data_IF_745295734101
#
_entry.id   IF_745295734101
#
_cell.length_a   1.000
_cell.length_b   1.000
_cell.length_c   1.000
_cell.angle_alpha   90.00
_cell.angle_beta   90.00
_cell.angle_gamma   90.00
#
_symmetry.space_group_name_H-M   'P 1'
#
loop_
_entity.id
_entity.type
_entity.pdbx_description
1 polymer ?
#
# COMPACT_ATOMS: atom_id res chain seq x y z
N UNK A 1 -15.25 -13.25 -0.40
CA UNK A 1 -15.92 -13.69 1.05
C UNK A 1 -15.14 -13.44 2.46
N UNK A 2 -13.16 -14.00 2.26
CA UNK A 2 -12.93 -13.39 3.24
C UNK A 2 -12.55 -11.69 3.37
N UNK A 3 -12.26 -11.09 1.87
CA UNK A 3 -12.37 -9.45 1.83
C UNK A 3 -13.22 -8.70 2.96
N UNK A 4 -14.71 -9.27 2.34
CA UNK A 4 -16.00 -8.78 2.65
C UNK A 4 -15.67 -8.93 4.28
N UNK A 5 -15.64 -10.00 4.16
CA UNK A 5 -15.77 -10.38 6.13
C UNK A 5 -14.72 -9.45 6.87
N UNK A 6 -13.15 -9.18 6.52
CA UNK A 6 -12.20 -8.60 7.11
C UNK A 6 -12.46 -6.91 6.91
N UNK A 7 -13.40 -6.13 5.60
CA UNK A 7 -13.23 -4.50 5.31
C UNK A 7 -14.98 -4.51 5.97
N UNK A 8 -15.88 -5.30 6.51
CA UNK A 8 -17.21 -5.06 7.25
C UNK A 8 -16.82 -5.34 8.89
N UNK A 9 -15.91 -5.97 9.24
CA UNK A 9 -15.71 -6.24 10.46
C UNK A 9 -14.60 -4.79 11.20
N UNK A 10 -13.91 -4.17 9.96
CA UNK A 10 -12.87 -2.93 10.20
C UNK A 10 -13.92 -1.65 9.88
N UNK A 11 -14.69 -1.68 9.31
CA UNK A 11 -15.86 -0.54 9.02
C UNK A 11 -16.61 -0.71 10.57
N UNK A 12 -16.96 -1.79 10.98
CA UNK A 12 -18.11 -2.23 12.46
C UNK A 12 -17.07 -1.16 13.38
N UNK A 13 -16.11 -1.28 13.35
CA UNK A 13 -15.74 -0.74 14.87
C UNK A 13 -14.81 0.36 14.15
N UNK A 14 -14.46 0.90 13.04
CA UNK A 14 -14.32 2.02 12.59
C UNK A 14 -16.02 3.53 13.12
N UNK A 15 -16.83 2.63 12.60
CA UNK A 15 -18.08 3.76 12.98
C UNK A 15 -18.79 3.62 14.50
N UNK A 16 -18.04 2.43 15.42
CA UNK A 16 -18.28 2.40 16.17
C UNK A 16 -17.54 4.01 17.12
N UNK A 17 -16.55 3.92 16.43
CA UNK A 17 -15.17 4.83 17.01
C UNK A 17 -15.49 5.76 16.68
N UNK A 18 -16.19 6.07 15.65
CA UNK A 18 -16.96 7.69 14.77
C UNK A 18 -18.21 8.12 15.88
N UNK A 19 -18.97 6.62 16.17
CA UNK A 19 -20.51 7.39 17.46
C UNK A 19 -19.42 7.44 18.94
N UNK A 20 -18.45 7.14 19.30
CA UNK A 20 -18.18 7.53 20.57
C UNK A 20 -18.16 9.00 20.43
N UNK A 21 -16.89 9.26 19.17
CA UNK A 21 -16.67 11.00 19.33
C UNK A 21 -17.98 11.96 18.73
N UNK A 22 -18.73 11.27 18.36
CA UNK A 22 -20.08 11.76 18.18
C UNK A 22 -20.84 12.41 19.55
N UNK A 23 -21.13 11.19 20.11
CA UNK A 23 -21.98 11.25 21.41
C UNK A 23 -21.23 11.91 22.90
N UNK A 24 -19.77 12.13 22.43
CA UNK A 24 -19.06 13.03 23.75
C UNK A 24 -18.65 14.23 23.16
N UNK A 25 -18.58 14.39 21.86
CA UNK A 25 -18.31 15.41 21.04
C UNK A 25 -19.77 16.40 20.79
N UNK A 26 -20.10 17.01 21.54
CA UNK A 26 -21.22 17.53 21.62
C UNK A 26 -22.21 17.53 20.44
N UNK A 27 -22.38 16.30 20.11
CA UNK A 27 -23.71 15.83 18.68
C UNK A 27 -22.80 16.08 17.71
N UNK A 28 -21.35 16.38 17.48
CA UNK A 28 -21.13 16.81 15.48
C UNK A 28 -20.06 15.92 14.90
N UNK A 29 -20.10 16.12 13.95
CA UNK A 29 -19.39 14.85 13.12
C UNK A 29 -18.64 16.25 12.35
N UNK A 30 -18.54 17.29 12.41
CA UNK A 30 -17.30 18.09 12.16
C UNK A 30 -16.02 17.86 12.83
N UNK A 31 -14.94 17.29 11.70
CA UNK A 31 -13.41 17.40 12.21
C UNK A 31 -12.48 18.51 12.71
N UNK A 32 -12.91 19.78 12.21
CA UNK A 32 -12.19 20.48 12.90
C UNK A 32 -12.73 20.98 14.72
N UNK A 33 -14.45 20.85 14.62
CA UNK A 33 -14.69 20.67 15.98
C UNK A 33 -14.09 20.08 16.96
N UNK A 34 -14.16 18.84 16.26
CA UNK A 34 -13.54 17.48 17.29
C UNK A 34 -12.38 17.58 17.38
N UNK A 35 -11.60 18.05 16.64
CA UNK A 35 -9.84 18.01 16.77
C UNK A 35 -9.93 19.53 17.73
N UNK A 36 -11.03 20.97 17.84
CA UNK A 36 -10.56 21.12 18.93
C UNK A 36 -11.25 20.77 20.22
N UNK A 37 -12.50 20.17 20.43
CA UNK A 37 -12.43 18.79 21.53
C UNK A 37 -11.27 18.61 21.95
N UNK A 38 -10.62 17.74 21.18
CA UNK A 38 -9.49 16.60 21.34
C UNK A 38 -8.05 17.68 21.97
N UNK A 39 -7.81 18.58 21.73
CA UNK A 39 -7.03 19.77 22.27
C UNK A 39 -6.72 20.28 22.97
N UNK A 40 -8.74 20.49 23.49
CA UNK A 40 -8.99 21.07 24.86
C UNK A 40 -8.95 20.23 25.90
N UNK A 41 -8.52 18.36 25.70
CA UNK A 41 -8.94 17.51 27.00
C UNK A 41 -10.05 17.07 26.81
N UNK A 42 -11.35 17.33 26.00
CA UNK A 42 -12.36 16.52 25.87
C UNK A 42 -12.29 14.91 26.28
N UNK A 43 -11.63 14.82 25.04
CA UNK A 43 -11.17 13.03 25.00
C UNK A 43 -9.83 12.59 25.44
N UNK A 44 -10.41 11.91 27.26
CA UNK A 44 -8.90 11.42 27.60
C UNK A 44 -9.51 10.25 28.62
N UNK A 45 -8.27 9.42 29.15
CA UNK A 45 -8.47 8.55 29.99
C UNK A 45 -9.14 7.26 28.79
N UNK A 46 -9.38 6.65 29.58
CA UNK A 46 -9.59 4.92 28.49
C UNK A 46 -10.81 5.16 28.10
N UNK A 47 -11.95 6.28 27.57
CA UNK A 47 -12.63 6.34 26.83
C UNK A 47 -12.21 6.77 25.10
N UNK A 48 -11.09 7.33 25.82
CA UNK A 48 -9.87 7.99 24.34
C UNK A 48 -9.27 6.90 23.48
N UNK A 49 -8.99 5.70 24.74
CA UNK A 49 -7.94 4.34 24.70
C UNK A 49 -9.02 3.55 23.33
N UNK A 50 -10.01 3.38 24.40
CA UNK A 50 -10.77 2.65 23.42
C UNK A 50 -11.23 3.62 22.11
N UNK A 51 -11.56 4.33 21.70
CA UNK A 51 -11.48 5.18 20.97
C UNK A 51 -10.33 4.98 19.67
N UNK A 52 -9.83 5.45 20.19
CA UNK A 52 -8.37 5.47 19.19
C UNK A 52 -8.48 3.62 18.59
N UNK A 53 -7.97 2.37 19.77
CA UNK A 53 -8.41 1.44 19.81
C UNK A 53 -8.83 0.68 18.79
N UNK A 54 -10.42 0.88 18.29
CA UNK A 54 -11.21 0.61 17.43
C UNK A 54 -11.12 1.47 16.24
N UNK A 55 -10.76 2.80 16.20
CA UNK A 55 -10.13 3.29 14.66
C UNK A 55 -8.79 2.79 14.29
N UNK A 56 -8.27 2.74 14.93
CA UNK A 56 -7.04 1.81 15.16
C UNK A 56 -7.10 0.75 14.18
N UNK A 57 -8.23 -0.19 14.56
CA UNK A 57 -7.98 -1.35 13.76
C UNK A 57 -8.58 -1.01 12.57
N UNK A 58 -10.06 -0.33 12.52
CA UNK A 58 -10.56 -0.47 11.67
C UNK A 58 -9.58 0.30 10.24
N UNK A 59 -9.06 1.55 10.62
CA UNK A 59 -7.59 2.01 9.59
C UNK A 59 -6.85 0.82 9.46
N UNK A 60 -6.51 0.16 10.07
CA UNK A 60 -5.25 -1.00 10.10
C UNK A 60 -5.55 -1.82 9.29
N UNK A 61 -6.75 -2.56 9.09
CA UNK A 61 -7.59 -3.26 8.05
C UNK A 61 -7.79 -2.48 6.75
N UNK A 62 -7.87 -1.57 6.72
CA UNK A 62 -7.89 -0.74 5.43
C UNK A 62 -6.81 -0.19 4.86
N UNK A 63 -5.36 -0.20 5.54
CA UNK A 63 -3.72 0.05 5.59
C UNK A 63 -2.92 -1.04 4.85
N UNK A 64 -4.18 -2.38 4.98
CA UNK A 64 -3.37 -3.88 5.36
C UNK A 64 -2.32 -4.28 5.67
N UNK A 65 -2.29 -3.25 7.51
CA UNK A 65 -1.29 -3.53 8.22
C UNK A 65 -1.39 -4.69 8.71
N UNK A 66 0.07 -5.59 9.10
CA UNK A 66 0.56 -6.53 9.91
C UNK A 66 -0.08 -6.87 11.05
N UNK A 67 -0.67 -7.26 11.24
CA UNK A 67 -1.32 -9.00 10.94
C UNK A 67 -2.47 -8.60 10.40
N UNK A 68 -3.09 -7.79 10.01
CA UNK A 68 -4.50 -7.61 9.00
C UNK A 68 -4.84 -7.41 7.56
N UNK A 69 -3.67 -7.94 6.83
CA UNK A 69 -3.11 -7.35 5.70
C UNK A 69 -3.53 -8.64 4.98
N UNK A 70 -3.85 -10.09 5.32
CA UNK A 70 -4.19 -11.46 4.92
C UNK A 70 -5.40 -11.54 3.65
N UNK A 71 -6.40 -10.78 3.38
CA UNK A 71 -7.57 -10.60 2.93
C UNK A 71 -6.82 -9.82 1.20
N UNK A 72 -5.70 -8.75 1.59
CA UNK A 72 -5.65 -8.23 0.40
C UNK A 72 -4.84 -9.28 -0.77
N UNK A 73 -3.63 -9.91 -0.76
CA UNK A 73 -3.59 -10.78 -2.31
C UNK A 73 -4.49 -11.47 -2.34
N UNK A 74 -5.80 -12.04 -1.61
CA UNK A 74 -6.47 -12.41 -1.84
C UNK A 74 -7.42 -12.03 -2.87
N UNK A 75 -7.65 -10.81 -2.04
CA UNK A 75 -8.91 -10.09 -3.01
C UNK A 75 -8.67 -9.58 -4.21
N UNK A 76 -6.99 -9.43 -4.25
CA UNK A 76 -6.65 -8.90 -5.81
C UNK A 76 -6.53 -9.97 -6.71
N UNK A 77 -6.16 -11.03 -6.13
CA UNK A 77 -5.81 -12.54 -7.35
C UNK A 77 -6.95 -12.79 -7.60
N UNK A 78 -8.32 -12.24 -6.95
CA UNK A 78 -9.63 -13.19 -7.56
C UNK A 78 -10.34 -11.70 -7.90
N UNK A 79 -9.67 -10.41 -8.10
CA UNK A 79 -10.64 -9.56 -8.27
C UNK A 79 -10.22 -9.61 -10.08
N UNK A 80 -11.28 -8.93 -10.93
CA UNK A 80 -10.83 -8.03 -12.04
C UNK A 80 -9.72 -7.00 -12.34
N UNK A 81 -9.29 -6.82 -13.11
CA UNK A 81 -8.26 -5.51 -13.38
C UNK A 81 -8.15 -4.81 -13.04
N UNK A 82 -9.56 -3.99 -13.25
CA UNK A 82 -9.80 -2.67 -12.78
C UNK A 82 -10.31 -2.75 -11.37
N UNK A 83 -10.84 -4.03 -10.49
CA UNK A 83 -11.10 -3.81 -9.24
C UNK A 83 -9.95 -4.22 -8.87
N UNK A 84 -8.88 -4.33 -8.51
CA UNK A 84 -7.82 -4.26 -8.21
C UNK A 84 -6.90 -3.27 -8.39
N UNK A 85 -6.98 -2.37 -9.58
CA UNK A 85 -6.37 -1.08 -10.00
C UNK A 85 -7.11 -0.08 -9.03
N UNK A 86 -8.59 0.21 -8.44
CA UNK A 86 -9.31 0.93 -7.89
C UNK A 86 -8.85 0.10 -6.20
N UNK A 87 -9.00 -0.48 -5.97
CA UNK A 87 -8.89 -0.77 -4.60
C UNK A 87 -6.81 -1.08 -4.42
N UNK A 88 -6.11 -0.98 -5.04
CA UNK A 88 -4.49 -0.24 -5.02
C UNK A 88 -4.40 1.03 -4.45
N UNK A 89 -5.14 1.65 -6.01
CA UNK A 89 -4.86 3.30 -5.89
C UNK A 89 -5.92 3.97 -4.92
N UNK A 90 -6.93 3.25 -4.58
CA UNK A 90 -7.10 4.62 -4.07
C UNK A 90 -8.26 3.97 -2.74
N UNK A 91 -8.51 2.93 -2.41
CA UNK A 91 -9.16 2.04 -0.87
C UNK A 91 -8.23 1.92 -0.06
N UNK A 92 -7.12 1.15 -0.32
CA UNK A 92 -5.72 1.37 0.94
C UNK A 92 -5.53 2.50 0.97
N UNK A 93 -5.65 3.94 0.61
CA UNK A 93 -5.14 5.36 1.51
C UNK A 93 -6.56 5.83 1.70
N UNK A 94 -7.33 5.58 1.67
CA UNK A 94 -8.56 6.16 2.86
C UNK A 94 -8.26 5.37 4.10
N UNK A 95 -7.42 4.35 4.87
CA UNK A 95 -6.70 3.87 6.14
C UNK A 95 -6.18 4.38 6.37
N UNK A 96 -4.83 5.07 5.70
CA UNK A 96 -4.08 6.19 6.11
C UNK A 96 -4.25 6.93 6.10
N UNK A 97 -5.47 7.92 5.54
CA UNK A 97 -5.64 9.14 5.55
C UNK A 97 -6.21 9.36 6.28
N UNK A 98 -7.32 8.49 7.06
CA UNK A 98 -8.00 8.51 8.36
C UNK A 98 -7.26 8.60 9.27
N UNK A 99 -6.23 7.96 9.77
CA UNK A 99 -5.06 7.99 10.89
C UNK A 99 -4.41 9.69 10.42
N UNK A 100 -3.97 9.95 9.58
CA UNK A 100 -3.69 11.22 9.61
C UNK A 100 -4.66 12.48 9.64
N UNK A 101 -5.99 12.57 9.26
CA UNK A 101 -6.93 13.28 9.31
C UNK A 101 -7.76 13.43 10.36
N UNK A 102 -7.88 12.31 11.10
CA UNK A 102 -9.15 11.78 11.87
C UNK A 102 -8.49 11.44 13.19
N UNK A 103 -7.46 10.33 13.45
CA UNK A 103 -7.25 9.48 14.46
C UNK A 103 -6.11 10.52 15.77
N UNK A 104 -5.16 10.78 14.86
CA UNK A 104 -3.69 11.63 14.58
C UNK A 104 -4.39 13.11 15.86
N UNK A 105 -5.11 14.18 15.37
CA UNK A 105 -5.50 15.03 15.26
C UNK A 105 -6.36 15.16 16.46
N UNK A 106 -7.08 14.20 16.63
CA UNK A 106 -8.58 14.45 17.52
C UNK A 106 -8.06 13.30 18.95
N UNK A 107 -7.05 12.67 18.66
CA UNK A 107 -6.53 12.20 19.60
C UNK A 107 -5.11 11.94 19.64
N UNK A 108 -4.68 13.38 19.91
CA UNK A 108 -3.13 13.36 19.68
C UNK A 108 -2.43 12.49 21.07
N UNK A 109 -2.59 12.46 22.58
CA UNK A 109 -2.32 11.94 23.31
C UNK A 109 -2.26 10.17 23.17
N UNK A 110 -3.32 9.64 22.64
CA UNK A 110 -3.52 7.92 22.17
C UNK A 110 -2.45 8.25 20.75
N UNK A 111 -2.36 9.07 20.14
CA UNK A 111 -1.38 8.99 19.05
C UNK A 111 0.11 8.50 19.67
N UNK A 112 0.19 9.43 20.31
CA UNK A 112 1.77 9.60 21.15
C UNK A 112 2.08 7.99 21.72
N UNK A 113 0.82 7.73 22.51
CA UNK A 113 0.94 6.81 23.34
C UNK A 113 1.11 5.08 22.21
N UNK A 114 0.51 5.46 21.30
CA UNK A 114 0.61 3.81 20.49
C UNK A 114 1.57 4.23 19.08
N UNK A 115 2.05 4.91 18.70
CA UNK A 115 3.18 5.21 17.93
C UNK A 115 4.50 4.64 17.91
N UNK A 116 5.15 3.97 18.80
CA UNK A 116 5.92 2.90 18.98
C UNK A 116 5.36 1.23 18.20
N UNK A 117 3.89 1.16 19.53
CA UNK A 117 3.87 -0.38 18.64
C UNK A 117 3.18 0.10 16.56
N UNK A 118 2.64 1.01 16.52
CA UNK A 118 2.67 1.70 15.10
C UNK A 118 3.90 1.30 14.22
N UNK A 119 5.16 1.64 14.63
CA UNK A 119 6.59 2.02 13.91
C UNK A 119 6.96 0.25 14.15
N UNK A 120 6.69 -0.59 14.82
CA UNK A 120 7.14 -1.78 14.81
C UNK A 120 6.29 -2.78 14.48
N UNK A 121 4.84 -2.49 14.05
CA UNK A 121 4.11 -3.29 13.28
C UNK A 121 4.62 -2.71 11.90
N UNK A 122 4.59 -1.35 11.88
CA UNK A 122 5.14 -1.12 10.29
C UNK A 122 6.69 -1.69 9.93
N UNK A 123 7.73 -1.46 10.70
CA UNK A 123 8.58 -2.74 10.27
C UNK A 123 8.22 -4.35 9.93
N UNK A 124 7.77 -4.65 10.66
CA UNK A 124 7.16 -6.23 10.05
C UNK A 124 6.52 -6.71 9.22
N UNK A 125 5.61 -5.62 8.84
CA UNK A 125 4.96 -5.02 7.70
C UNK A 125 5.82 -4.86 6.50
N UNK A 126 6.90 -4.30 6.30
CA UNK A 126 7.84 -4.03 5.44
C UNK A 126 8.59 -5.20 5.22
N UNK A 127 9.21 -5.98 6.28
CA UNK A 127 9.99 -7.02 5.87
C UNK A 127 9.35 -8.35 5.69
N UNK A 128 8.21 -8.22 6.46
CA UNK A 128 7.02 -9.69 5.89
C UNK A 128 6.61 -9.31 4.22
N UNK A 129 6.10 -8.57 3.87
CA UNK A 129 5.58 -7.81 2.54
C UNK A 129 7.01 -7.95 1.49
N UNK A 130 8.06 -7.54 1.49
CA UNK A 130 9.37 -8.13 0.91
C UNK A 130 9.42 -9.74 0.50
N UNK A 131 9.36 -10.29 2.02
CA UNK A 131 10.34 -11.63 2.13
C UNK A 131 8.81 -12.37 1.56
N UNK A 132 7.66 -12.27 1.51
CA UNK A 132 6.47 -12.58 1.04
C UNK A 132 6.16 -12.75 -0.79
N UNK A 133 6.57 -11.36 -0.77
CA UNK A 133 6.62 -11.33 -2.30
C UNK A 133 7.39 -12.27 -3.05
N UNK A 134 8.88 -12.30 -2.42
CA UNK A 134 9.98 -13.30 -3.08
C UNK A 134 9.94 -14.76 -3.26
N UNK A 135 8.54 -14.92 -2.56
CA UNK A 135 8.17 -16.61 -2.35
C UNK A 135 6.72 -16.16 -3.26
N UNK A 136 6.69 -15.66 -3.69
CA UNK A 136 5.49 -15.22 -5.38
C UNK A 136 5.72 -16.25 -6.69
N UNK A 137 4.80 -16.60 -6.99
CA UNK A 137 4.93 -17.33 -8.42
C UNK A 137 3.70 -16.14 -8.75
N UNK A 138 2.88 -16.17 -9.57
CA UNK A 138 1.85 -15.13 -9.98
C UNK A 138 2.04 -13.73 -9.75
N UNK A 139 2.49 -13.28 -10.78
CA UNK A 139 2.73 -12.17 -10.92
C UNK A 139 1.69 -10.82 -10.26
N UNK A 140 0.66 -10.80 -10.45
CA UNK A 140 -0.37 -9.83 -9.40
C UNK A 140 -0.84 -10.44 -8.11
N UNK A 141 -0.04 -11.20 -7.86
CA UNK A 141 -0.12 -11.78 -6.37
C UNK A 141 1.09 -10.78 -5.87
N UNK A 142 2.10 -11.26 -6.24
CA UNK A 142 3.63 -10.44 -6.65
C UNK A 142 3.27 -9.04 -5.88
N UNK A 143 2.49 -8.73 -6.72
CA UNK A 143 2.17 -6.70 -6.78
C UNK A 143 1.27 -6.60 -5.46
N UNK A 144 0.11 -7.36 -5.27
CA UNK A 144 -0.32 -7.24 -3.90
C UNK A 144 0.51 -7.07 -2.79
N UNK A 145 1.37 -8.16 -2.71
CA UNK A 145 2.21 -8.27 -1.10
C UNK A 145 3.55 -7.26 -1.50
N UNK A 146 3.23 -6.38 -2.51
CA UNK A 146 4.85 -5.49 -2.35
C UNK A 146 4.06 -4.42 -2.06
N UNK A 147 2.36 -4.34 -2.20
CA UNK A 147 1.20 -3.13 -1.20
C UNK A 147 1.14 -3.26 0.45
N UNK A 148 1.95 -4.24 0.72
CA UNK A 148 1.64 -4.59 2.60
C UNK A 148 3.09 -3.82 2.50
N UNK A 149 4.03 -4.23 1.92
CA UNK A 149 5.90 -3.77 2.10
C UNK A 149 5.30 -1.89 2.04
N UNK A 150 5.07 -1.38 1.11
CA UNK A 150 4.92 0.06 0.87
C UNK A 150 3.93 0.98 1.91
N UNK A 151 3.07 0.36 2.06
CA UNK A 151 2.20 0.55 2.98
C UNK A 151 2.88 0.66 4.32
N UNK A 152 3.68 0.17 4.48
CA UNK A 152 4.49 0.24 5.79
C UNK A 152 5.33 1.12 6.36
N UNK A 153 5.88 1.74 5.30
CA UNK A 153 6.87 3.00 4.82
C UNK A 153 5.91 3.65 4.82
N UNK A 154 4.37 4.36 4.85
CA UNK A 154 3.59 5.03 4.86
C UNK A 154 3.12 4.87 6.52
N UNK A 155 2.88 3.83 6.92
CA UNK A 155 2.59 4.26 8.44
C UNK A 155 4.04 4.40 9.54
N UNK A 156 4.52 3.45 9.14
CA UNK A 156 6.17 4.44 9.50
C UNK A 156 6.24 5.60 9.64
N UNK A 157 6.07 6.20 8.82
CA UNK A 157 6.36 7.31 8.65
C UNK A 157 5.39 8.58 9.33
N UNK A 158 3.85 8.19 9.16
CA UNK A 158 2.77 8.39 10.14
C UNK A 158 2.99 8.75 11.75
N UNK A 159 3.37 7.10 11.89
CA UNK A 159 3.82 7.08 13.29
C UNK A 159 5.28 7.65 13.85
N UNK A 160 5.63 8.47 13.04
CA UNK A 160 7.29 8.97 13.87
C UNK A 160 6.72 10.87 14.45
N UNK A 161 5.29 10.95 13.97
CA UNK A 161 4.76 12.34 14.31
C UNK A 161 5.06 13.18 13.97
N UNK A 162 6.21 13.42 13.12
CA UNK A 162 6.62 14.39 12.80
C UNK A 162 6.73 14.91 11.47
N UNK A 163 6.63 16.25 10.71
CA UNK A 163 5.76 16.76 9.72
C UNK A 163 6.70 16.41 8.29
N UNK A 164 8.10 15.64 8.62
CA UNK A 164 8.87 14.72 7.44
C UNK A 164 8.18 13.49 7.67
N UNK A 165 7.79 12.65 8.54
CA UNK A 165 7.42 11.80 8.52
C UNK A 165 5.70 11.58 7.75
N UNK A 166 5.34 12.61 8.03
CA UNK A 166 3.68 12.79 7.61
C UNK A 166 3.95 13.06 6.29
N UNK A 167 4.76 14.16 5.72
CA UNK A 167 4.56 14.43 4.24
C UNK A 167 4.71 13.27 3.35
N UNK A 168 5.81 12.54 4.18
CA UNK A 168 6.69 11.14 3.51
C UNK A 168 5.12 10.30 3.24
N UNK A 169 3.85 10.06 4.02
CA UNK A 169 3.23 9.32 4.31
C UNK A 169 2.15 9.88 3.48
N UNK A 170 2.38 11.61 3.14
CA UNK A 170 1.30 11.81 2.14
C UNK A 170 1.70 11.71 0.55
N UNK A 171 3.07 12.05 0.12
CA UNK A 171 3.89 11.58 -1.01
C UNK A 171 3.63 10.13 -1.22
N UNK A 172 4.01 9.40 -0.14
CA UNK A 172 3.93 7.42 -0.17
C UNK A 172 2.64 7.03 -1.11
N UNK A 173 1.84 7.80 0.03
CA UNK A 173 0.67 7.55 -0.50
C UNK A 173 0.01 7.76 -2.06
N UNK A 174 0.24 9.19 -2.56
CA UNK A 174 -0.15 9.24 -4.00
C UNK A 174 0.60 8.51 -4.82
N UNK A 175 2.80 8.30 -4.92
CA UNK A 175 3.28 7.33 -5.46
C UNK A 175 2.80 5.91 -5.73
N UNK A 176 2.58 5.32 -4.53
CA UNK A 176 2.35 4.05 -4.20
C UNK A 176 0.63 4.08 -4.98
N UNK A 177 0.02 4.98 -4.96
CA UNK A 177 -1.45 4.78 -5.74
C UNK A 177 -1.22 4.71 -7.22
N UNK A 178 -0.11 5.63 -7.88
CA UNK A 178 -0.16 5.70 -9.17
C UNK A 178 0.83 4.47 -9.54
N UNK A 179 1.85 3.96 -9.14
CA UNK A 179 2.75 3.20 -9.30
C UNK A 179 2.07 1.73 -9.35
N UNK A 180 1.18 1.17 -7.94
CA UNK A 180 0.96 0.11 -8.23
C UNK A 180 -0.42 0.20 -8.93
N UNK A 181 -1.25 1.29 -9.22
CA UNK A 181 -2.22 1.23 -10.13
C UNK A 181 -1.98 1.16 -11.50
N UNK A 182 -0.53 1.35 -12.11
CA UNK A 182 0.37 1.15 -12.89
C UNK A 182 0.58 -0.58 -13.68
N UNK A 183 1.26 -1.17 -12.32
CA UNK A 183 1.70 -2.15 -12.45
C UNK A 183 0.15 -3.13 -12.48
N UNK A 184 -0.62 -3.42 -11.80
CA UNK A 184 -1.79 -3.92 -12.13
C UNK A 184 -2.51 -3.67 -12.72
N UNK A 185 -2.33 -2.59 -14.25
CA UNK A 185 -2.58 -2.44 -15.09
C UNK A 185 -2.51 -3.20 -16.35
N UNK A 186 -0.79 -2.74 -16.15
CA UNK A 186 0.03 -3.42 -16.86
C UNK A 186 -0.01 -5.36 -16.85
N UNK A 187 0.10 -5.70 -15.48
CA UNK A 187 -0.62 -7.14 -14.78
C UNK A 187 -1.51 -7.63 -15.90
N UNK A 188 -2.46 -6.97 -15.56
CA UNK A 188 -3.81 -7.76 -15.91
C UNK A 188 -3.58 -7.53 -17.75
N UNK A 189 -2.98 -6.58 -18.86
CA UNK A 189 -3.02 -6.49 -19.75
C UNK A 189 -1.89 -7.81 -20.36
N UNK A 190 -0.77 -8.06 -19.55
CA UNK A 190 -0.03 -9.63 -19.46
C UNK A 190 -1.09 -10.46 -19.38
N UNK A 191 -1.55 -10.91 -18.67
CA UNK A 191 -2.88 -12.07 -18.08
C UNK A 191 -3.78 -11.95 -19.37
N UNK A 192 -4.38 -10.95 -19.70
CA UNK A 192 -5.07 -11.40 -21.00
C UNK A 192 -4.53 -11.39 -22.03
N UNK A 193 -3.27 -10.80 -22.58
CA UNK A 193 -2.22 -11.76 -23.75
C UNK A 193 -1.81 -12.73 -23.62
N UNK A 194 -1.06 -12.62 -22.78
CA UNK A 194 -0.56 -14.75 -22.47
C UNK A 194 -1.74 -15.39 -21.71
N UNK A 195 -3.22 -15.42 -21.47
CA UNK A 195 -3.84 -15.75 -20.36
C UNK A 195 -3.53 -16.84 -19.79
N UNK A 196 -1.97 -15.82 -18.90
CA UNK A 196 -1.14 -16.67 -17.72
C UNK A 196 -0.85 -15.32 -16.66
N UNK A 197 -0.69 -15.80 -15.59
CA UNK A 197 -0.22 -14.67 -14.42
C UNK A 197 1.52 -15.35 -13.63
N UNK A 198 1.31 -16.89 -14.21
CA UNK A 198 2.27 -17.64 -13.53
C UNK A 198 4.00 -16.52 -14.37
N UNK A 199 4.49 -16.27 -13.09
CA UNK A 199 6.52 -15.48 -13.93
C UNK A 199 6.83 -16.53 -14.26
N UNK A 200 6.49 -17.88 -13.98
CA UNK A 200 7.56 -19.08 -14.48
C UNK A 200 7.51 -19.44 -15.94
N UNK A 201 6.07 -19.07 -16.46
CA UNK A 201 5.66 -19.26 -17.87
C UNK A 201 6.31 -18.10 -18.65
N UNK A 202 6.37 -17.02 -18.04
CA UNK A 202 6.21 -15.52 -18.73
C UNK A 202 8.21 -15.43 -19.04
N UNK A 203 8.46 -14.42 -19.84
CA UNK A 203 10.10 -14.38 -20.36
C UNK A 203 10.11 -13.75 -21.50
N UNK A 204 11.17 -12.67 -21.98
CA UNK A 204 11.68 -11.57 -22.93
C UNK A 204 10.25 -11.04 -23.44
N UNK A 205 9.62 -10.83 -22.38
CA UNK A 205 8.71 -9.92 -22.77
C UNK A 205 8.72 -8.79 -23.23
N UNK A 206 9.87 -8.04 -22.97
CA UNK A 206 10.82 -6.67 -23.78
C UNK A 206 10.64 -6.93 -25.29
N UNK A 207 11.15 -8.23 -25.68
CA UNK A 207 11.12 -8.60 -27.13
C UNK A 207 9.74 -8.93 -27.54
N UNK A 208 9.02 -9.44 -27.14
CA UNK A 208 7.49 -10.08 -27.67
C UNK A 208 6.03 -9.01 -27.76
N UNK A 209 6.45 -8.01 -26.49
CA UNK A 209 5.45 -7.13 -25.87
C UNK A 209 6.52 -5.61 -25.56
N UNK A 210 6.91 -4.82 -26.19
CA UNK A 210 8.28 -3.81 -26.26
C UNK A 210 7.84 -2.67 -25.14
N UNK A 211 6.67 -2.41 -25.82
CA UNK A 211 5.45 -1.18 -25.13
C UNK A 211 5.21 -1.43 -23.53
N UNK A 212 4.73 -2.70 -23.86
CA UNK A 212 4.33 -3.38 -22.08
C UNK A 212 5.45 -3.72 -21.36
N UNK A 213 6.20 -3.94 -22.42
CA UNK A 213 8.00 -4.07 -21.02
C UNK A 213 8.06 -3.18 -20.87
N UNK A 214 8.18 -2.11 -21.49
CA UNK A 214 9.04 -0.91 -20.82
C UNK A 214 8.32 -0.26 -20.08
N UNK A 215 7.03 -0.23 -19.73
CA UNK A 215 6.17 0.32 -18.84
C UNK A 215 6.17 -0.69 -17.60
N UNK A 216 6.59 -1.95 -17.69
CA UNK A 216 6.30 -2.47 -16.66
C UNK A 216 7.74 -1.98 -15.97
N UNK A 217 9.27 -2.16 -17.11
CA UNK A 217 10.56 -2.25 -16.43
C UNK A 217 10.47 -0.75 -15.57
N UNK A 218 9.86 0.59 -16.04
CA UNK A 218 9.59 2.07 -15.73
C UNK A 218 9.34 1.74 -14.21
N UNK A 219 7.72 1.21 -14.65
CA UNK A 219 7.01 1.37 -13.18
C UNK A 219 7.34 0.66 -11.96
N UNK A 220 8.20 -0.45 -12.27
CA UNK A 220 8.89 -1.76 -11.17
C UNK A 220 9.67 -0.63 -10.53
N UNK A 221 10.85 0.15 -11.45
CA UNK A 221 12.02 1.22 -11.34
C UNK A 221 11.41 2.63 -10.29
N UNK A 222 10.33 2.62 -10.48
CA UNK A 222 9.66 3.73 -9.79
C UNK A 222 9.37 2.85 -8.29
N UNK A 223 8.65 2.13 -8.58
CA UNK A 223 8.30 1.33 -7.56
C UNK A 223 9.33 0.13 -6.14
N UNK A 224 10.96 0.45 -6.84
CA UNK A 224 11.28 -0.41 -6.14
C UNK A 224 12.28 0.82 -5.21
N UNK A 225 11.65 2.55 -5.52
CA UNK A 225 13.13 3.06 -4.76
C UNK A 225 13.94 3.97 -5.00
N UNK A 226 13.65 3.98 -6.52
CA UNK A 226 14.84 4.41 -7.16
C UNK A 226 14.72 6.25 -7.11
N UNK A 227 16.11 6.91 -6.59
CA UNK A 227 16.57 7.98 -6.53
C UNK A 227 16.12 8.71 -7.87
N UNK A 228 15.01 10.21 -8.10
CA UNK A 228 14.03 10.79 -8.83
C UNK A 228 13.23 10.41 -8.88
N UNK A 229 12.52 8.98 -8.97
CA UNK A 229 11.17 8.74 -9.25
C UNK A 229 10.43 8.79 -8.10
N UNK A 230 9.11 8.96 -7.99
CA UNK A 230 8.04 8.78 -7.02
C UNK A 230 8.29 7.79 -5.68
N UNK A 231 8.61 6.99 -5.64
CA UNK A 231 8.94 5.98 -4.62
C UNK A 231 9.47 6.68 -3.67
N UNK A 232 10.64 6.93 -4.27
CA UNK A 232 12.03 7.06 -3.43
C UNK A 232 11.25 8.06 -2.30
N UNK A 233 10.72 9.36 -2.51
CA UNK A 233 10.73 10.33 -1.45
C UNK A 233 10.20 9.53 -0.44
N UNK A 234 9.16 9.04 -0.70
CA UNK A 234 8.11 8.22 0.39
C UNK A 234 8.55 7.61 1.03
N UNK A 235 9.64 6.68 0.92
CA UNK A 235 10.10 5.21 1.45
C UNK A 235 11.33 6.68 1.98
N UNK A 236 12.45 7.37 1.68
CA UNK A 236 13.52 7.65 2.07
C UNK A 236 13.06 8.82 3.31
N UNK A 237 11.95 9.85 3.24
CA UNK A 237 11.50 10.61 3.95
C UNK A 237 10.84 9.74 5.17
N UNK A 238 9.90 8.74 4.82
CA UNK A 238 9.59 7.98 6.62
C UNK A 238 10.79 7.30 6.77
N UNK A 239 12.30 7.00 6.87
CA UNK A 239 13.22 7.24 7.36
C UNK A 239 13.60 7.64 7.99
N UNK A 240 13.60 8.76 7.44
CA UNK A 240 14.20 10.17 8.13
C UNK A 240 13.19 10.32 9.07
N UNK A 241 12.32 10.51 8.93
CA UNK A 241 10.96 10.63 10.10
C UNK A 241 11.12 9.67 11.42
N UNK A 242 11.65 8.39 10.96
CA UNK A 242 11.62 7.53 12.15
C UNK A 242 12.86 7.49 12.28
N UNK A 243 14.17 8.24 11.78
CA UNK A 243 15.46 8.25 12.21
C UNK A 243 14.98 9.03 13.74
N UNK A 244 14.20 10.20 13.72
CA UNK A 244 14.39 11.43 14.32
C UNK A 244 12.78 11.46 14.72
N UNK A 245 12.51 10.94 15.51
CA UNK A 245 10.73 10.97 15.45
C UNK A 245 10.36 12.14 16.86
N UNK A 246 9.05 12.20 17.23
CA UNK A 246 8.79 13.75 17.74
C UNK A 246 9.56 13.04 19.04
N UNK A 247 10.03 14.34 19.64
CA UNK A 247 10.75 14.66 21.28
C UNK A 247 9.51 13.87 21.87
N UNK A 248 10.43 13.15 22.95
CA UNK A 248 9.51 12.17 24.09
C UNK A 248 9.05 10.94 23.66
N UNK A 249 9.39 10.45 22.17
CA UNK A 249 8.92 8.94 21.64
C UNK A 249 10.13 7.96 22.14
N UNK A 250 10.26 6.69 22.18
CA UNK A 250 11.54 6.01 22.40
C UNK A 250 12.18 5.90 20.98
N UNK A 251 13.07 6.76 21.10
CA UNK A 251 14.24 6.99 20.20
C UNK A 251 14.99 5.37 19.82
N UNK A 252 15.12 4.50 20.56
CA UNK A 252 15.52 3.04 19.91
C UNK A 252 14.61 2.45 19.04
N UNK A 253 13.09 2.97 19.61
CA UNK A 253 12.66 1.54 18.97
C UNK A 253 12.09 2.07 17.53
N UNK A 254 12.16 3.60 17.38
CA UNK A 254 11.79 4.20 15.96
C UNK A 254 13.08 3.91 15.20
N UNK A 255 14.67 3.86 15.89
CA UNK A 255 15.55 4.03 14.88
C UNK A 255 15.86 2.49 14.27
N UNK A 256 15.76 1.48 15.51
CA UNK A 256 15.45 0.10 15.20
C UNK A 256 14.24 -0.26 14.44
N UNK A 257 12.75 -0.16 13.58
CA UNK A 257 12.00 0.05 12.95
C UNK A 257 12.45 0.69 11.97
N UNK A 258 13.40 2.14 11.76
CA UNK A 258 14.17 2.69 10.16
C UNK A 258 15.39 1.36 9.82
N UNK A 259 15.73 0.91 10.58
CA UNK A 259 17.10 0.41 10.13
C UNK A 259 16.31 -1.15 9.32
N UNK A 260 14.84 -1.63 10.08
CA UNK A 260 14.24 -2.29 9.47
C UNK A 260 13.86 -2.57 8.27
N UNK A 261 13.11 -1.15 8.13
CA UNK A 261 12.84 -0.25 7.03
C UNK A 261 13.87 0.18 6.10
N UNK A 262 15.19 0.08 6.40
CA UNK A 262 16.15 0.22 5.29
C UNK A 262 16.14 -1.13 4.55
N UNK A 263 16.56 -2.17 5.43
CA UNK A 263 16.57 -3.49 5.15
C UNK A 263 15.05 -3.96 3.84
N UNK A 264 13.96 -3.50 4.28
CA UNK A 264 13.03 -3.92 3.81
C UNK A 264 13.12 -3.13 2.40
N UNK A 265 13.36 -2.01 1.90
CA UNK A 265 13.95 -1.41 0.56
C UNK A 265 14.84 -1.93 0.07
N UNK A 266 16.06 -2.86 0.78
CA UNK A 266 16.98 -3.03 -0.18
C UNK A 266 16.14 -4.82 -0.76
N UNK A 267 15.34 -5.45 0.39
CA UNK A 267 14.41 -6.60 -0.26
C UNK A 267 13.28 -6.21 -1.27
N UNK A 268 12.66 -5.01 -1.04
CA UNK A 268 12.31 -4.54 -2.10
C UNK A 268 12.93 -4.65 -3.70
N UNK A 269 14.19 -4.02 -3.62
CA UNK A 269 14.44 -3.80 -4.75
C UNK A 269 14.94 -5.38 -5.44
N UNK A 270 15.88 -6.03 -4.22
CA UNK A 270 15.61 -7.48 -4.70
C UNK A 270 14.51 -8.52 -5.17
N UNK A 271 13.36 -8.37 -4.51
CA UNK A 271 12.37 -8.83 -5.46
C UNK A 271 11.30 -8.19 -7.14
N UNK A 272 12.05 -6.84 -7.08
CA UNK A 272 11.07 -5.86 -8.22
C UNK A 272 12.31 -6.43 -8.97
N UNK A 273 13.64 -6.55 -9.00
CA UNK A 273 14.63 -6.84 -10.10
C UNK A 273 14.63 -8.05 -10.42
N UNK A 274 14.08 -9.16 -9.58
CA UNK A 274 13.85 -10.86 -9.87
C UNK A 274 12.74 -10.54 -10.42
N UNK A 275 12.15 -10.58 -10.20
CA UNK A 275 10.41 -10.02 -11.12
C UNK A 275 10.96 -9.85 -12.38
N UNK A 276 11.25 -8.64 -12.74
CA UNK A 276 11.66 -7.67 -13.88
C UNK A 276 12.77 -9.08 -14.82
N UNK A 277 13.38 -9.71 -13.86
CA UNK A 277 14.57 -10.43 -14.82
C UNK A 277 13.69 -11.76 -15.37
N UNK A 278 12.58 -12.36 -14.61
CA UNK A 278 12.05 -13.23 -15.05
C UNK A 278 10.58 -13.02 -16.17
N UNK A 279 10.01 -11.89 -15.85
CA UNK A 279 9.16 -11.83 -16.78
C UNK A 279 9.52 -10.88 -18.30
N UNK A 280 10.15 -9.90 -17.83
CA UNK A 280 10.54 -8.90 -19.16
C UNK A 280 12.14 -9.39 -19.76
N UNK A 281 12.73 -10.22 -18.65
CA UNK A 281 14.01 -9.93 -19.40
C UNK A 281 14.53 -11.47 -19.67
N UNK A 282 15.61 -11.50 -20.73
CA UNK A 282 15.62 -13.12 -20.82
C UNK A 282 15.45 -13.31 -22.62
N UNK A 283 15.45 -14.62 -23.01
CA UNK A 283 14.44 -15.21 -24.08
C UNK A 283 13.11 -15.26 -23.88
N UNK A 284 12.49 -15.30 -25.10
CA UNK A 284 10.98 -15.56 -25.02
C UNK A 284 10.92 -17.03 -24.70
N UNK A 285 9.52 -17.73 -23.78
CA UNK A 285 9.96 -18.88 -23.92
C UNK A 285 9.36 -19.74 -24.91
N UNK A 286 9.49 -20.84 -25.47
CA UNK A 286 8.91 -21.62 -26.54
C UNK A 286 7.68 -21.50 -26.99
N UNK A 287 6.95 -21.28 -26.05
CA UNK A 287 5.64 -21.70 -25.90
C UNK A 287 4.97 -20.25 -26.51
N UNK A 288 5.85 -19.39 -26.62
CA UNK A 288 5.01 -17.90 -27.44
C UNK A 288 5.73 -17.33 -28.43
N UNK A 289 7.06 -18.31 -29.06
CA UNK A 289 7.70 -17.85 -30.32
C UNK A 289 6.88 -17.87 -31.41
N UNK A 290 5.62 -18.69 -31.22
CA UNK A 290 5.05 -19.05 -32.65
C UNK A 290 3.87 -18.53 -32.45
N UNK A 291 3.35 -17.79 -31.62
CA UNK A 291 1.97 -17.49 -31.30
C UNK A 291 2.16 -15.49 -31.63
N UNK A 292 0.86 -14.95 -32.18
CA UNK A 292 0.73 -13.39 -32.74
C UNK A 292 0.23 -13.31 -31.65
N UNK A 293 1.45 -12.29 -30.61
CA UNK A 293 0.80 -11.35 -29.39
C UNK A 293 0.75 -9.90 -29.70
N UNK A 294 -0.32 -9.44 -29.54
CA UNK A 294 -0.46 -7.94 -30.10
C UNK A 294 0.08 -7.20 -28.68
N UNK A 295 0.78 -6.27 -28.31
CA UNK A 295 1.37 -5.12 -27.63
C UNK A 295 0.32 -4.00 -27.44
N UNK A 296 0.00 -3.35 -26.39
CA UNK A 296 -0.84 -2.74 -26.03
C UNK A 296 -1.22 -1.61 -26.93
N UNK A 297 -1.96 -1.04 -27.00
CA UNK A 297 -2.36 0.03 -28.20
C UNK A 297 -1.78 1.24 -27.85
N UNK A 298 -1.89 1.85 -28.71
CA UNK A 298 -0.92 3.47 -27.84
C UNK A 298 -2.76 4.49 -26.78
N UNK A 299 -3.83 4.02 -27.58
CA UNK A 299 -4.95 4.69 -27.00
C UNK A 299 -5.07 3.15 -26.07
N UNK A 300 -5.09 2.29 -25.27
CA UNK A 300 -4.76 1.79 -23.80
C UNK A 300 -3.98 2.18 -23.40
N UNK A 301 -2.77 2.69 -23.26
CA UNK A 301 -1.88 2.80 -22.59
C UNK A 301 -1.88 4.50 -22.57
N UNK A 302 -3.07 5.36 -23.46
CA UNK A 302 -3.19 6.76 -22.98
C UNK A 302 -4.64 6.66 -22.12
N UNK A 303 -5.60 5.94 -21.82
CA UNK A 303 -7.02 5.94 -21.59
C UNK A 303 -6.71 4.53 -20.60
N UNK A 304 -6.55 4.31 -19.84
CA UNK A 304 -5.96 3.20 -18.87
C UNK A 304 -7.27 2.69 -18.57
N UNK A 305 -8.04 2.29 -19.35
CA UNK A 305 -9.25 1.88 -19.59
C UNK A 305 -9.61 0.44 -20.52
N UNK A 306 -9.96 -0.79 -19.83
CA UNK A 306 -10.12 -1.52 -20.92
C UNK A 306 -11.64 -1.34 -21.50
N UNK A 307 -11.59 -1.47 -22.85
CA UNK A 307 -12.84 -1.36 -23.47
C UNK A 307 -13.75 -2.44 -23.10
N UNK A 308 -15.21 -1.64 -22.78
CA UNK A 308 -16.19 -2.36 -22.77
C UNK A 308 -16.62 -3.93 -23.52
N UNK A 309 -15.46 -4.00 -25.00
CA UNK A 309 -16.04 -5.28 -25.39
C UNK A 309 -14.83 -6.24 -24.52
N UNK A 310 -13.80 -5.92 -23.96
CA UNK A 310 -12.99 -6.69 -23.18
C UNK A 310 -13.63 -7.31 -22.31
N UNK A 311 -14.70 -6.66 -21.36
CA UNK A 311 -15.23 -7.31 -20.56
C UNK A 311 -16.51 -8.10 -20.21
N UNK A 312 -17.15 -8.27 -21.88
CA UNK A 312 -18.02 -9.44 -22.09
C UNK A 312 -16.95 -11.00 -22.89
N UNK A 313 -16.02 -10.52 -22.97
CA UNK A 313 -15.69 -12.27 -23.70
C UNK A 313 -14.62 -13.38 -22.51
N UNK A 314 -14.96 -13.06 -21.38
CA UNK A 314 -14.35 -13.66 -20.66
C UNK A 314 -15.36 -14.79 -20.17
#
# INVERSE_FOLDING_TARGET
>A
IKFFVFTLFGSAFMLLGFLGLYFRGNRTFSIPELIELGSSGAFTGTFATLVFAVLFLGFAVKVPMWPLHTWLPDAHTAAPTVGSVLLAAILLKLGSYGFVRIALPILPEQAVAWAPAIAVLSAIGIIYGSLACLAQTDLKRLIAFSSVGHMGFVMLGISSLTSIGINAAMIGMVAHGIITGLLFFVSGSMAHTYHTRDMGRLGGNMKLLPKTGAILAFTAMASLGLPGLAGFWGEFMALLGAYNPLPGLNITIFRSSMVAGAIGTVLTAGYLLWMLQRVNLGEPKEEWLDKELHDADNYCLLYTSPSPRDMWTS
#
